data_IF_329873019661
#
_entry.id   IF_329873019661
#
_cell.length_a   1.000
_cell.length_b   1.000
_cell.length_c   1.000
_cell.angle_alpha   90.00
_cell.angle_beta   90.00
_cell.angle_gamma   90.00
#
_symmetry.space_group_name_H-M   'P 1'
#
loop_
_entity.id
_entity.type
_entity.pdbx_description
1 polymer ?
#
# COMPACT_ATOMS: atom_id res chain seq x y z
N UNK A 1 9.09 28.30 -17.74
CA UNK A 1 7.65 27.91 -17.04
C UNK A 1 8.50 26.88 -15.45
N UNK A 2 7.59 27.22 -14.42
CA UNK A 2 8.07 26.78 -12.97
C UNK A 2 7.16 25.30 -13.83
N UNK A 3 8.44 24.21 -13.60
CA UNK A 3 7.61 22.64 -13.77
C UNK A 3 6.87 22.15 -12.51
N UNK A 4 7.24 22.65 -11.47
CA UNK A 4 6.16 22.42 -10.56
C UNK A 4 5.14 23.25 -10.52
N UNK A 5 4.74 24.34 -10.73
CA UNK A 5 3.65 24.99 -11.29
C UNK A 5 2.73 24.18 -12.25
N UNK A 6 3.19 23.49 -13.07
CA UNK A 6 2.49 23.26 -14.32
C UNK A 6 1.97 21.87 -13.61
N UNK A 7 2.80 20.21 -13.10
CA UNK A 7 2.71 19.41 -12.83
C UNK A 7 1.40 19.62 -11.50
N UNK A 8 1.31 20.60 -10.75
CA UNK A 8 0.26 20.90 -9.80
C UNK A 8 -0.98 21.58 -10.76
N UNK A 9 -0.87 21.86 -11.99
CA UNK A 9 -2.19 22.12 -12.44
C UNK A 9 -2.88 20.68 -13.36
N UNK A 10 -1.77 20.00 -13.39
CA UNK A 10 -2.63 18.34 -13.51
C UNK A 10 -3.25 17.64 -12.42
N UNK A 11 -2.28 18.00 -11.52
CA UNK A 11 -2.77 17.06 -10.22
C UNK A 11 -3.80 17.68 -9.78
N UNK A 12 -4.20 18.83 -9.94
CA UNK A 12 -5.33 19.92 -9.36
C UNK A 12 -6.59 19.24 -9.96
N UNK A 13 -6.38 19.01 -11.68
CA UNK A 13 -7.06 18.60 -12.31
C UNK A 13 -7.83 17.17 -12.09
N UNK A 14 -6.46 16.90 -12.20
CA UNK A 14 -6.89 14.90 -11.92
C UNK A 14 -8.12 14.94 -10.34
N UNK A 15 -7.68 16.26 -9.81
CA UNK A 15 -9.07 15.83 -8.32
C UNK A 15 -10.16 16.63 -8.58
N UNK A 16 -10.07 17.61 -9.29
CA UNK A 16 -11.85 18.10 -9.87
C UNK A 16 -12.30 17.07 -10.63
N UNK A 17 -11.46 16.11 -11.84
CA UNK A 17 -12.42 14.74 -12.02
C UNK A 17 -12.47 13.69 -11.12
N UNK A 18 -11.79 13.55 -9.91
CA UNK A 18 -12.62 12.82 -8.91
C UNK A 18 -13.84 12.95 -8.68
N UNK A 19 -13.84 14.64 -7.95
CA UNK A 19 -15.33 14.92 -7.62
C UNK A 19 -16.65 14.32 -8.80
N UNK A 20 -16.34 14.56 -9.91
CA UNK A 20 -17.35 14.10 -10.68
C UNK A 20 -17.46 12.69 -10.75
N UNK A 21 -16.86 11.81 -9.72
CA UNK A 21 -17.26 10.16 -9.65
C UNK A 21 -18.53 10.26 -9.72
N UNK A 22 -19.40 9.06 -10.58
CA UNK A 22 -20.70 8.64 -9.88
C UNK A 22 -20.48 7.61 -9.17
N UNK A 23 -21.64 8.24 -8.09
CA UNK A 23 -22.02 7.17 -7.14
C UNK A 23 -22.31 5.81 -7.77
N UNK A 24 -21.71 4.61 -7.17
CA UNK A 24 -22.01 3.46 -7.31
C UNK A 24 -21.97 2.47 -6.36
N UNK A 25 -22.99 1.21 -6.06
CA UNK A 25 -23.36 0.17 -5.09
C UNK A 25 -22.40 -0.06 -3.97
N UNK A 26 -22.13 0.00 -2.83
CA UNK A 26 -21.12 -0.32 -2.14
C UNK A 26 -20.53 1.00 -2.01
N UNK A 27 -19.98 1.18 -0.90
CA UNK A 27 -18.45 2.64 -0.48
C UNK A 27 -17.62 2.91 -1.52
N UNK A 28 -17.68 3.34 -2.77
CA UNK A 28 -16.58 2.99 -3.65
C UNK A 28 -15.89 4.51 -3.25
N UNK A 29 -14.79 3.84 -3.80
CA UNK A 29 -13.28 5.99 -3.86
C UNK A 29 -14.04 6.37 -4.86
N UNK A 30 -13.80 7.81 -4.48
CA UNK A 30 -13.76 8.85 -6.05
C UNK A 30 -12.51 8.73 -6.36
N UNK A 31 -12.55 8.52 -7.75
CA UNK A 31 -11.15 8.61 -8.80
C UNK A 31 -11.43 9.28 -9.78
N UNK A 32 -10.51 10.51 -10.01
CA UNK A 32 -9.99 11.09 -10.84
C UNK A 32 -8.62 10.82 -12.03
N UNK A 33 -8.48 10.87 -13.24
CA UNK A 33 -7.49 10.39 -13.54
C UNK A 33 -7.25 11.62 -14.84
N UNK A 34 -5.67 11.92 -15.21
CA UNK A 34 -5.38 13.08 -16.47
C UNK A 34 -4.03 12.17 -16.87
N UNK A 35 -4.22 12.20 -18.75
CA UNK A 35 -3.34 12.00 -19.21
C UNK A 35 -2.27 12.93 -20.06
N UNK A 36 -0.95 13.08 -19.57
CA UNK A 36 -0.28 14.24 -20.20
C UNK A 36 0.72 13.62 -20.74
N UNK A 37 1.05 14.08 -21.89
CA UNK A 37 2.60 14.22 -22.74
C UNK A 37 2.77 15.64 -23.26
N UNK A 38 3.95 16.22 -22.96
CA UNK A 38 5.01 17.47 -23.81
C UNK A 38 4.20 18.51 -22.89
N UNK A 39 3.57 18.22 -21.75
CA UNK A 39 2.55 19.17 -21.14
C UNK A 39 1.20 19.29 -21.20
N UNK A 40 0.34 18.59 -22.50
CA UNK A 40 -0.76 18.58 -22.98
C UNK A 40 -1.70 17.53 -22.75
N UNK A 41 -2.94 17.93 -22.13
CA UNK A 41 -3.45 16.88 -21.65
C UNK A 41 -3.97 16.17 -22.67
N UNK A 42 -3.66 15.04 -22.91
CA UNK A 42 -4.51 13.60 -23.94
C UNK A 42 -5.32 13.45 -23.79
N UNK A 43 -6.22 13.45 -22.54
CA UNK A 43 -7.38 13.28 -21.94
C UNK A 43 -7.37 13.05 -20.40
N UNK A 44 -8.81 13.27 -19.78
CA UNK A 44 -9.06 12.83 -18.64
C UNK A 44 -10.51 12.08 -18.30
N UNK A 45 -10.69 11.92 -17.39
CA UNK A 45 -11.85 11.02 -16.43
C UNK A 45 -11.82 10.49 -15.16
N UNK A 46 -13.04 9.90 -15.02
CA UNK A 46 -13.30 9.74 -13.60
C UNK A 46 -14.53 8.50 -13.68
N UNK A 47 -14.29 7.98 -12.36
CA UNK A 47 -14.83 6.82 -12.03
C UNK A 47 -16.46 6.78 -12.47
N UNK A 48 -16.77 5.90 -13.34
CA UNK A 48 -17.94 5.72 -13.90
C UNK A 48 -18.98 6.52 -14.83
N UNK A 49 -17.82 7.05 -15.50
CA UNK A 49 -17.73 8.14 -16.75
C UNK A 49 -18.17 6.86 -18.08
N UNK A 50 -17.34 6.27 -17.82
CA UNK A 50 -17.31 4.98 -19.05
C UNK A 50 -18.13 3.60 -19.07
N UNK A 51 -19.46 3.86 -18.01
CA UNK A 51 -19.99 3.07 -17.26
C UNK A 51 -19.51 2.27 -16.40
N UNK A 52 -20.70 2.20 -15.40
CA UNK A 52 -20.72 1.75 -14.10
C UNK A 52 -19.31 0.60 -13.94
N UNK A 53 -19.26 0.30 -12.94
CA UNK A 53 -18.02 -0.09 -12.19
C UNK A 53 -16.87 -0.09 -13.14
N UNK A 54 -16.20 0.34 -14.00
CA UNK A 54 -15.25 0.87 -14.80
C UNK A 54 -14.40 2.18 -14.02
N UNK A 55 -13.14 1.64 -13.94
CA UNK A 55 -12.02 2.80 -13.40
C UNK A 55 -11.67 3.94 -14.44
N UNK A 56 -11.76 5.00 -13.22
CA UNK A 56 -11.31 5.97 -14.24
C UNK A 56 -10.20 5.72 -15.60
N UNK A 57 -8.82 5.30 -15.20
CA UNK A 57 -7.85 5.27 -15.45
C UNK A 57 -8.30 4.35 -16.77
N UNK A 58 -9.03 2.71 -16.40
CA UNK A 58 -8.90 1.70 -17.48
C UNK A 58 -10.10 2.40 -18.54
N UNK A 59 -10.81 3.11 -18.42
CA UNK A 59 -11.92 3.80 -18.80
C UNK A 59 -11.31 4.57 -19.89
N UNK A 60 -10.18 5.48 -19.55
CA UNK A 60 -9.36 6.83 -20.21
C UNK A 60 -8.89 6.12 -21.26
N UNK A 61 -7.81 4.91 -20.76
CA UNK A 61 -6.49 4.55 -21.70
C UNK A 61 -7.56 3.31 -22.56
N UNK A 62 -8.72 2.95 -22.86
CA UNK A 62 -9.11 2.05 -22.98
C UNK A 62 -9.98 3.29 -24.62
N UNK A 63 -10.65 4.56 -24.39
CA UNK A 63 -11.24 5.36 -24.71
C UNK A 63 -9.82 5.93 -25.72
N UNK A 64 -9.08 6.55 -25.57
CA UNK A 64 -7.60 7.33 -25.91
C UNK A 64 -7.22 6.07 -27.11
N UNK A 65 -6.60 4.81 -26.56
CA UNK A 65 -6.58 3.73 -27.29
C UNK A 65 -7.21 3.28 -28.50
N UNK A 66 -8.69 3.23 -28.51
CA UNK A 66 -9.69 3.05 -29.64
C UNK A 66 -9.35 4.22 -30.39
N UNK A 67 -9.60 5.58 -29.89
CA UNK A 67 -9.11 6.51 -30.73
C UNK A 67 -8.14 6.90 -31.65
N UNK A 68 -6.71 5.98 -31.40
CA UNK A 68 -5.81 5.95 -31.90
C UNK A 68 -4.56 6.73 -31.56
N UNK A 69 -4.22 6.97 -30.48
CA UNK A 69 -3.63 8.11 -29.13
C UNK A 69 -2.87 6.92 -28.84
N UNK A 70 -1.45 7.34 -29.35
CA UNK A 70 -0.31 6.95 -28.85
C UNK A 70 -0.09 7.05 -27.06
N UNK A 71 0.14 6.59 -26.44
CA UNK A 71 0.26 6.70 -24.95
C UNK A 71 1.58 6.65 -24.37
N UNK A 72 2.39 5.64 -25.28
CA UNK A 72 3.91 5.51 -24.85
C UNK A 72 4.61 7.21 -24.51
N UNK A 73 5.41 7.18 -23.17
CA UNK A 73 6.23 8.09 -22.63
C UNK A 73 5.50 9.27 -21.98
N UNK A 74 3.73 9.11 -21.72
CA UNK A 74 3.14 10.05 -21.63
C UNK A 74 3.08 9.85 -19.81
N UNK A 75 2.59 10.72 -19.13
CA UNK A 75 2.63 11.07 -17.81
C UNK A 75 0.94 11.10 -17.10
N UNK A 76 0.78 10.33 -16.38
CA UNK A 76 -0.26 9.86 -15.62
C UNK A 76 -0.72 10.20 -14.17
N UNK A 77 -1.48 11.21 -14.26
CA UNK A 77 -2.30 11.57 -13.26
C UNK A 77 -3.68 11.50 -12.28
N UNK A 78 -3.36 10.07 -11.49
CA UNK A 78 -4.57 9.52 -10.77
C UNK A 78 -4.47 9.86 -8.95
N UNK A 79 -5.79 9.59 -9.00
CA UNK A 79 -6.05 10.36 -7.85
C UNK A 79 -5.80 8.91 -6.76
N UNK A 80 -5.94 7.61 -6.99
CA UNK A 80 -6.07 6.73 -6.47
C UNK A 80 -4.63 5.91 -6.79
N UNK A 81 -3.88 4.63 -5.94
CA UNK A 81 -3.57 3.96 -6.36
C UNK A 81 -4.14 3.36 -7.50
N UNK A 82 -3.19 2.84 -8.80
CA UNK A 82 -3.68 2.66 -9.98
C UNK A 82 -3.93 0.67 -9.41
N UNK A 83 -5.33 -0.06 -9.41
CA UNK A 83 -5.35 -1.34 -9.03
C UNK A 83 -4.48 -2.27 -9.65
N UNK A 84 -4.33 -3.39 -8.92
CA UNK A 84 -3.34 -4.43 -9.45
C UNK A 84 -3.90 -6.09 -9.54
N UNK A 85 -4.96 -5.46 -9.27
CA UNK A 85 -5.76 -6.63 -9.52
C UNK A 85 -7.40 -6.73 -10.00
N UNK A 86 -8.31 -7.26 -10.71
CA UNK A 86 -9.34 -7.01 -11.06
C UNK A 86 -9.95 -8.23 -11.28
N UNK A 87 -11.31 -8.37 -11.28
CA UNK A 87 -12.12 -9.35 -11.97
C UNK A 87 -12.35 -9.83 -13.64
N UNK A 88 -11.94 -10.73 -13.99
CA UNK A 88 -12.09 -11.51 -15.25
C UNK A 88 -13.43 -10.80 -15.60
N UNK A 89 -13.38 -10.23 -17.01
CA UNK A 89 -12.67 -9.85 -18.11
C UNK A 89 -12.32 -8.37 -17.80
N UNK A 90 -11.88 -7.92 -16.70
CA UNK A 90 -10.73 -6.06 -17.13
C UNK A 90 -9.97 -6.97 -16.25
N UNK A 91 -9.14 -6.35 -16.97
CA UNK A 91 -7.31 -6.07 -16.28
C UNK A 91 -7.58 -4.91 -15.52
N UNK A 92 -6.14 -5.80 -14.59
CA UNK A 92 -6.01 -4.21 -13.54
C UNK A 92 -5.02 -2.82 -14.30
N UNK A 93 -6.04 -1.86 -13.59
CA UNK A 93 -5.14 -0.37 -14.01
C UNK A 93 -3.68 -0.70 -14.14
N UNK A 94 -3.22 -0.79 -13.48
CA UNK A 94 -1.10 -1.30 -13.28
C UNK A 94 -0.75 -1.73 -14.44
N UNK A 95 -1.43 -2.97 -15.03
CA UNK A 95 -1.16 -3.53 -16.08
C UNK A 95 -1.77 -2.72 -17.12
N UNK A 96 -2.60 -1.93 -17.32
CA UNK A 96 -3.07 -1.35 -18.24
C UNK A 96 -2.22 -0.26 -18.98
N UNK A 97 -1.65 0.22 -17.70
CA UNK A 97 -0.49 1.88 -17.73
C UNK A 97 0.91 0.99 -18.33
N UNK A 98 1.16 -0.23 -17.73
CA UNK A 98 2.32 -0.97 -18.12
C UNK A 98 1.96 -1.10 -19.77
N UNK A 99 1.01 -1.49 -20.23
CA UNK A 99 1.05 -2.16 -21.58
C UNK A 99 1.17 -0.81 -22.41
N UNK A 100 0.62 0.59 -22.19
CA UNK A 100 0.36 1.56 -22.82
C UNK A 100 2.29 2.29 -23.09
N UNK A 101 2.46 2.07 -22.13
CA UNK A 101 4.49 2.22 -22.24
C UNK A 101 4.47 3.71 -21.78
N UNK A 102 3.13 3.73 -20.63
CA UNK A 102 3.87 5.09 -20.05
C UNK A 102 4.78 5.32 -18.86
N UNK A 103 5.43 6.71 -19.11
CA UNK A 103 6.89 6.92 -18.05
C UNK A 103 6.95 7.33 -17.20
N UNK A 104 5.94 8.05 -16.44
CA UNK A 104 5.26 8.41 -15.03
C UNK A 104 4.02 8.41 -14.73
N UNK A 105 3.74 7.90 -13.41
CA UNK A 105 2.60 8.28 -12.46
C UNK A 105 2.51 8.32 -11.48
N UNK A 106 1.85 9.25 -11.27
CA UNK A 106 1.59 10.40 -10.34
C UNK A 106 0.34 9.95 -9.31
N UNK A 107 0.79 9.46 -8.08
CA UNK A 107 -0.52 9.19 -7.47
C UNK A 107 -0.66 9.96 -6.18
N UNK A 108 -2.15 9.89 -6.07
CA UNK A 108 -2.70 11.04 -5.13
C UNK A 108 -3.01 10.00 -3.61
N UNK A 109 -3.30 9.57 -3.19
CA UNK A 109 -3.38 8.37 -2.63
C UNK A 109 -3.28 7.12 -2.46
N UNK A 110 -2.54 6.17 -1.46
CA UNK A 110 -2.35 4.71 -2.01
C UNK A 110 -3.95 4.30 -1.32
N UNK A 111 -3.95 3.07 -2.11
CA UNK A 111 -5.74 2.72 -2.27
C UNK A 111 -5.04 1.87 -0.18
N UNK A 112 -6.33 1.72 0.78
CA UNK A 112 -6.34 1.63 1.70
C UNK A 112 -6.99 0.27 1.82
N UNK A 113 -7.33 -0.72 0.29
CA UNK A 113 -7.94 -2.01 0.16
C UNK A 113 -6.57 -2.52 0.33
N UNK A 114 -5.98 -3.31 1.63
CA UNK A 114 -4.33 -4.17 1.95
C UNK A 114 -4.18 -5.34 0.67
N UNK A 115 -5.67 -5.27 -0.33
CA UNK A 115 -5.25 -6.44 -1.27
C UNK A 115 -4.47 -5.85 -2.44
N UNK A 116 -4.76 -4.36 -2.42
CA UNK A 116 -4.10 -3.00 -3.55
C UNK A 116 -3.29 -2.51 -3.05
N UNK A 117 -2.97 -2.20 -1.81
CA UNK A 117 -2.23 -1.81 -1.24
C UNK A 117 -0.44 -1.58 -1.46
N UNK A 118 -0.56 -0.59 -2.51
CA UNK A 118 1.35 -0.47 -2.89
C UNK A 118 1.89 -1.66 -4.24
N UNK A 119 0.85 -2.86 -3.80
CA UNK A 119 0.84 -3.72 -5.04
C UNK A 119 0.34 -3.43 -6.48
N UNK A 120 -0.47 -1.82 -6.40
CA UNK A 120 -0.34 -1.65 -8.23
C UNK A 120 1.03 -0.71 -8.30
N UNK A 121 1.58 0.05 -7.56
CA UNK A 121 2.70 1.00 -7.33
C UNK A 121 3.92 0.18 -7.52
N UNK A 122 3.82 -1.11 -6.80
CA UNK A 122 5.19 -1.90 -7.01
C UNK A 122 5.37 -2.50 -8.55
N UNK A 123 3.84 -3.35 -8.73
CA UNK A 123 3.72 -3.39 -10.46
C UNK A 123 4.36 -2.44 -11.34
N UNK A 124 4.12 -1.31 -11.62
CA UNK A 124 4.85 -0.07 -12.17
C UNK A 124 5.69 0.26 -12.23
N UNK A 125 6.69 0.31 -10.60
CA UNK A 125 8.08 0.74 -10.29
C UNK A 125 8.82 -0.40 -11.02
N UNK A 126 8.29 -1.94 -10.80
CA UNK A 126 9.14 -3.26 -11.24
C UNK A 126 9.14 -3.28 -12.90
N UNK A 127 7.72 -2.31 -13.16
CA UNK A 127 8.69 -2.17 -15.03
C UNK A 127 8.52 -0.74 -15.47
N UNK A 128 9.81 -0.46 -14.87
CA UNK A 128 10.58 1.13 -14.64
C UNK A 128 9.83 2.13 -14.68
N UNK A 129 8.43 2.07 -14.12
CA UNK A 129 7.95 3.26 -14.56
C UNK A 129 8.17 4.12 -13.75
N UNK A 130 8.40 5.76 -13.92
CA UNK A 130 8.69 6.68 -12.38
C UNK A 130 7.12 6.77 -11.61
N UNK A 131 7.53 6.69 -10.69
CA UNK A 131 6.26 6.78 -9.56
C UNK A 131 6.56 7.76 -8.88
N UNK A 132 5.79 8.94 -8.32
CA UNK A 132 5.69 10.24 -7.85
C UNK A 132 4.45 10.11 -6.95
N UNK A 133 4.50 10.85 -5.51
CA UNK A 133 3.40 11.44 -5.07
C UNK A 133 2.61 13.21 -5.77
N UNK A 134 1.53 13.34 -5.36
CA UNK A 134 0.96 13.92 -5.22
C UNK A 134 1.49 15.28 -3.99
N UNK A 135 1.33 16.86 -4.32
CA UNK A 135 1.24 17.54 -3.60
C UNK A 135 0.84 17.15 -2.40
N UNK A 136 1.16 17.09 -1.00
CA UNK A 136 0.57 16.68 0.44
C UNK A 136 -1.13 17.31 -0.01
N UNK A 137 -1.25 19.30 -0.27
CA UNK A 137 -2.52 19.24 0.22
C UNK A 137 -3.81 18.77 -1.07
N UNK A 138 -3.51 18.45 -1.83
CA UNK A 138 -4.07 17.29 -2.60
C UNK A 138 -3.94 15.82 -2.46
N UNK A 139 -3.35 15.55 -1.14
CA UNK A 139 -2.97 14.15 -0.89
C UNK A 139 -4.31 14.25 0.24
N UNK A 140 -4.30 15.00 1.23
CA UNK A 140 -4.96 15.72 2.50
C UNK A 140 -6.43 15.45 2.02
N UNK A 141 -6.71 16.74 0.58
CA UNK A 141 -8.24 17.19 -0.15
C UNK A 141 -8.42 15.85 -0.70
N UNK A 142 -8.24 15.00 -0.99
CA UNK A 142 -8.49 13.79 -1.98
C UNK A 142 -8.89 12.23 -0.56
N UNK A 143 -7.96 12.36 0.45
CA UNK A 143 -8.48 11.32 1.63
C UNK A 143 -9.91 12.13 2.41
N UNK A 144 -10.05 13.33 2.44
CA UNK A 144 -10.99 13.54 2.96
C UNK A 144 -12.38 13.69 1.92
N UNK A 145 -12.36 13.79 0.64
CA UNK A 145 -13.05 13.25 -0.50
C UNK A 145 -13.81 11.65 -0.52
N UNK A 146 -12.64 10.83 -0.02
CA UNK A 146 -12.89 9.70 0.25
C UNK A 146 -12.99 8.97 1.56
N UNK A 147 -13.18 9.35 2.67
CA UNK A 147 -13.05 9.40 3.84
C UNK A 147 -14.32 8.01 4.32
N UNK A 148 -15.56 8.09 3.62
CA UNK A 148 -16.14 7.22 4.04
C UNK A 148 -15.58 5.75 3.69
N UNK A 149 -14.99 5.81 2.30
CA UNK A 149 -14.21 4.83 1.79
C UNK A 149 -13.39 4.39 2.49
N UNK A 150 -12.28 5.27 2.71
CA UNK A 150 -11.05 4.78 3.80
C UNK A 150 -11.50 4.11 5.18
N UNK A 151 -12.43 4.28 5.71
CA UNK A 151 -12.73 4.51 6.91
C UNK A 151 -13.36 2.72 7.02
N UNK A 152 -13.61 2.23 5.76
CA UNK A 152 -14.40 0.90 6.16
C UNK A 152 -12.68 -0.33 6.18
N UNK A 153 -12.18 0.59 5.89
CA UNK A 153 -10.42 -0.26 6.44
C UNK A 153 -10.05 0.02 7.52
N UNK A 154 -10.18 1.14 8.05
CA UNK A 154 -9.65 1.63 9.63
C UNK A 154 -9.91 0.28 10.25
N UNK A 155 -8.95 -0.29 11.08
CA UNK A 155 -8.28 -0.93 12.10
C UNK A 155 -8.39 -0.32 13.51
N UNK A 156 -8.97 -0.73 14.32
CA UNK A 156 -8.91 0.13 15.87
C UNK A 156 -6.89 -0.47 16.34
N UNK A 157 -6.76 0.79 17.11
CA UNK A 157 -4.70 0.67 17.47
C UNK A 157 -5.14 0.39 18.31
N UNK A 158 -4.55 -0.48 19.54
CA UNK A 158 -4.29 -0.90 20.70
C UNK A 158 -2.95 0.18 21.16
N UNK A 159 -2.03 -1.06 21.97
CA UNK A 159 -0.78 -0.61 22.37
C UNK A 159 0.60 -0.73 21.55
N UNK A 160 1.03 0.59 21.60
CA UNK A 160 2.09 0.78 20.81
C UNK A 160 3.38 1.01 21.60
N UNK A 161 4.38 0.34 21.20
CA UNK A 161 5.87 0.59 21.76
C UNK A 161 6.85 -0.21 21.40
N UNK A 162 8.18 -0.10 22.40
CA UNK A 162 9.52 -0.70 21.46
C UNK A 162 10.30 -1.42 22.22
N UNK A 163 11.17 -2.44 22.01
CA UNK A 163 11.53 -3.74 22.60
C UNK A 163 13.05 -4.12 21.67
N UNK A 164 13.73 -4.71 22.67
CA UNK A 164 15.30 -5.19 21.94
C UNK A 164 15.77 -6.30 22.76
N UNK A 165 16.21 -7.32 22.06
CA UNK A 165 16.72 -8.41 22.97
C UNK A 165 17.49 -9.54 22.06
N UNK A 166 17.72 -9.86 22.64
CA UNK A 166 19.13 -10.90 22.57
C UNK A 166 18.53 -12.48 21.35
N UNK A 167 18.56 -12.55 20.59
CA UNK A 167 18.17 -14.14 19.77
C UNK A 167 18.60 -15.20 19.87
N UNK A 168 19.90 -14.78 20.66
CA UNK A 168 20.83 -16.38 20.98
C UNK A 168 20.41 -16.94 22.38
N UNK A 169 19.11 -15.85 23.11
CA UNK A 169 19.08 -16.20 24.39
C UNK A 169 17.27 -17.38 23.78
N UNK A 170 17.96 -18.84 24.63
CA UNK A 170 16.40 -19.45 24.60
C UNK A 170 16.26 -20.40 22.91
N UNK A 171 14.97 -20.20 22.46
CA UNK A 171 14.82 -20.18 20.93
C UNK A 171 14.40 -19.60 20.29
N UNK A 172 14.69 -18.36 20.66
CA UNK A 172 13.92 -17.29 20.10
C UNK A 172 12.78 -16.54 20.10
N UNK A 173 12.08 -17.46 20.74
CA UNK A 173 10.93 -17.34 21.18
C UNK A 173 10.12 -15.53 21.52
N UNK A 174 9.18 -15.43 21.50
CA UNK A 174 8.59 -14.08 21.61
C UNK A 174 6.78 -14.00 21.90
N UNK A 175 6.48 -13.35 22.94
CA UNK A 175 4.88 -12.73 22.83
C UNK A 175 4.88 -11.43 23.04
N UNK A 176 3.63 -11.23 23.11
CA UNK A 176 3.41 -9.80 23.08
C UNK A 176 1.85 -9.78 23.40
N UNK A 177 1.50 -9.45 24.68
CA UNK A 177 -0.14 -9.89 25.31
C UNK A 177 -0.39 -8.48 25.36
N UNK A 178 -1.97 -8.22 25.05
CA UNK A 178 -2.67 -7.00 24.73
C UNK A 178 -4.11 -7.26 24.81
N UNK A 179 -5.11 -7.23 26.27
CA UNK A 179 -5.84 -7.47 26.84
C UNK A 179 -5.75 -8.95 26.81
N UNK A 180 -7.01 -9.64 25.92
CA UNK A 180 -6.91 -10.92 25.47
C UNK A 180 -6.21 -11.25 24.12
N UNK A 181 -6.01 -10.43 23.71
CA UNK A 181 -5.10 -11.35 22.42
C UNK A 181 -3.61 -11.30 23.24
N UNK A 182 -3.24 -12.73 22.24
CA UNK A 182 -1.57 -13.25 22.50
C UNK A 182 -1.18 -13.60 21.21
N UNK A 183 0.27 -12.34 21.00
CA UNK A 183 0.90 -12.83 20.03
C UNK A 183 1.83 -13.67 20.21
N UNK A 184 2.15 -14.46 19.48
CA UNK A 184 3.37 -15.80 19.97
C UNK A 184 3.97 -15.59 18.36
N UNK A 185 5.59 -15.64 18.38
CA UNK A 185 6.59 -16.02 17.30
C UNK A 185 7.93 -16.26 17.70
N UNK A 186 8.95 -16.30 16.64
CA UNK A 186 10.02 -16.20 16.90
C UNK A 186 10.69 -15.20 15.67
N UNK A 187 12.38 -14.49 16.19
CA UNK A 187 13.03 -14.04 15.51
C UNK A 187 14.30 -14.77 15.37
N UNK A 188 14.99 -15.43 14.14
CA UNK A 188 15.98 -15.65 14.03
C UNK A 188 17.16 -15.24 13.35
N UNK A 189 18.19 -15.24 13.16
CA UNK A 189 19.24 -15.40 12.60
C UNK A 189 18.90 -15.33 10.93
N UNK A 190 18.71 -14.18 10.20
CA UNK A 190 19.09 -14.11 8.65
C UNK A 190 20.22 -13.86 7.91
N UNK A 191 20.66 -12.30 8.15
CA UNK A 191 21.92 -11.34 7.98
C UNK A 191 22.28 -10.24 8.87
N UNK A 192 23.11 -10.08 8.55
CA UNK A 192 23.64 -8.81 9.14
C UNK A 192 22.15 -7.05 9.28
N UNK A 193 21.45 -7.23 8.40
CA UNK A 193 20.45 -6.58 8.32
C UNK A 193 19.00 -6.68 8.29
N UNK A 194 19.11 -8.09 8.37
CA UNK A 194 17.66 -8.72 8.61
C UNK A 194 17.66 -9.85 9.36
N UNK A 195 16.16 -10.32 10.18
CA UNK A 195 15.73 -11.76 10.85
C UNK A 195 14.94 -12.65 9.90
N UNK A 196 14.97 -13.19 10.58
CA UNK A 196 13.53 -14.38 10.04
C UNK A 196 12.19 -13.87 11.06
N UNK A 197 10.93 -13.90 11.06
CA UNK A 197 10.28 -13.76 11.44
C UNK A 197 9.74 -15.13 11.60
N UNK A 198 9.54 -16.22 12.50
CA UNK A 198 8.38 -17.00 11.97
C UNK A 198 7.41 -17.15 12.77
N UNK A 199 6.21 -18.21 12.25
CA UNK A 199 4.89 -18.58 13.24
C UNK A 199 4.43 -19.64 12.59
N UNK A 200 4.51 -21.20 13.07
CA UNK A 200 4.38 -22.25 12.54
C UNK A 200 2.51 -22.42 12.36
N UNK A 201 1.79 -21.57 13.65
CA UNK A 201 0.61 -21.68 13.72
C UNK A 201 -0.30 -20.71 13.32
N UNK A 202 0.10 -19.83 13.13
CA UNK A 202 -0.82 -18.41 12.75
C UNK A 202 -0.14 -17.64 11.47
N UNK A 203 0.63 -17.90 10.90
CA UNK A 203 1.51 -17.58 9.92
C UNK A 203 2.15 -16.23 9.83
N UNK A 204 2.75 -15.72 9.19
CA UNK A 204 3.43 -14.47 9.14
C UNK A 204 3.33 -13.83 7.74
N UNK A 205 2.96 -12.49 8.05
CA UNK A 205 2.99 -11.64 7.02
C UNK A 205 4.10 -10.63 6.72
N UNK A 206 4.43 -10.37 5.36
CA UNK A 206 5.77 -9.11 5.23
C UNK A 206 4.67 -7.84 4.68
N UNK A 207 5.05 -7.14 5.45
CA UNK A 207 4.09 -5.97 4.90
C UNK A 207 4.59 -4.96 4.39
N UNK A 208 4.87 -5.49 2.69
CA UNK A 208 5.37 -5.02 1.75
C UNK A 208 5.75 -3.60 1.77
N UNK A 209 6.00 -3.08 1.00
CA UNK A 209 6.34 -1.48 0.71
C UNK A 209 5.95 -0.49 1.76
N UNK A 210 5.37 -0.97 3.29
CA UNK A 210 5.36 -0.29 4.22
C UNK A 210 6.45 -0.39 4.78
N UNK A 211 7.56 1.08 5.71
CA UNK A 211 8.03 1.81 6.35
C UNK A 211 7.90 1.99 7.47
N UNK A 212 6.23 2.59 7.58
CA UNK A 212 5.65 2.98 8.81
C UNK A 212 4.23 2.21 9.03
N UNK A 213 3.41 2.46 10.52
CA UNK A 213 2.86 1.73 11.09
C UNK A 213 1.48 2.45 9.81
N UNK A 214 1.15 3.50 9.85
CA UNK A 214 0.46 4.47 9.23
C UNK A 214 0.17 3.82 8.30
N UNK A 215 1.22 3.61 7.60
CA UNK A 215 0.97 2.58 6.01
C UNK A 215 0.57 1.76 6.36
N UNK A 216 0.13 0.86 6.80
CA UNK A 216 -0.51 -0.33 6.81
C UNK A 216 -2.27 -0.41 7.61
N UNK A 217 -2.93 0.01 6.87
CA UNK A 217 -4.73 0.00 6.71
C UNK A 217 -5.04 -1.33 7.70
N UNK A 218 -4.84 -2.06 6.84
CA UNK A 218 -5.46 -4.05 7.39
C UNK A 218 -4.26 -5.10 7.26
N UNK A 219 -3.62 -5.46 7.90
CA UNK A 219 -3.13 -6.26 8.18
C UNK A 219 -3.24 -7.84 7.87
N UNK A 220 -4.66 -7.54 7.82
CA UNK A 220 -5.24 -8.92 7.48
C UNK A 220 -5.43 -9.24 5.79
N UNK A 221 -4.90 -8.35 4.69
CA UNK A 221 -5.01 -8.69 3.61
C UNK A 221 -3.30 -8.87 2.85
N UNK A 222 -2.90 -8.57 3.51
CA UNK A 222 -1.32 -8.93 3.26
C UNK A 222 -1.05 -11.25 2.91
N UNK A 223 -0.05 -10.82 2.62
CA UNK A 223 0.28 -12.35 2.03
C UNK A 223 1.04 -13.02 3.61
N UNK A 224 -0.24 -13.78 3.87
CA UNK A 224 -0.05 -14.61 4.92
C UNK A 224 -0.25 -16.32 4.87
N UNK A 225 0.56 -16.36 3.51
CA UNK A 225 0.59 -18.01 3.01
C UNK A 225 1.90 -19.27 3.46
N UNK A 226 2.97 -18.14 4.56
CA UNK A 226 3.96 -18.96 4.90
C UNK A 226 4.26 -18.38 6.09
N UNK A 227 5.06 -19.47 7.01
CA UNK A 227 5.01 -19.50 8.53
C UNK A 227 6.53 -18.68 8.21
N UNK A 228 7.72 -18.08 7.91
CA UNK A 228 8.76 -17.61 7.73
C UNK A 228 8.42 -16.35 6.48
N UNK A 229 9.17 -15.14 7.15
CA UNK A 229 9.23 -13.91 6.63
C UNK A 229 11.16 -13.63 6.65
N UNK A 230 11.31 -13.49 5.41
CA UNK A 230 12.52 -12.25 6.06
C UNK A 230 12.16 -10.92 6.23
N UNK A 231 12.99 -10.15 7.20
CA UNK A 231 12.13 -9.02 7.95
C UNK A 231 14.09 -8.16 7.62
N UNK A 232 13.95 -6.92 7.14
CA UNK A 232 15.06 -6.05 7.11
C UNK A 232 14.84 -5.05 7.85
N UNK A 233 16.05 -4.44 8.36
CA UNK A 233 16.07 -3.28 8.93
C UNK A 233 15.05 -2.75 8.41
N UNK A 234 14.10 -1.64 8.95
CA UNK A 234 13.20 -1.11 8.28
C UNK A 234 11.83 -1.16 7.82
N UNK A 235 12.44 -2.32 7.73
CA UNK A 235 10.54 -3.36 7.26
C UNK A 235 9.58 -3.87 7.88
N UNK A 236 8.73 -4.15 7.71
CA UNK A 236 7.52 -4.38 8.86
C UNK A 236 6.59 -5.41 8.55
N UNK A 237 6.97 -6.62 9.39
CA UNK A 237 6.12 -7.66 9.09
C UNK A 237 4.94 -7.80 10.58
N UNK A 238 4.03 -8.91 10.34
CA UNK A 238 2.76 -9.44 11.14
C UNK A 238 2.66 -10.55 11.40
N UNK A 239 2.15 -10.70 12.63
CA UNK A 239 1.78 -11.69 13.58
C UNK A 239 0.69 -11.63 13.83
N UNK A 240 -0.37 -12.86 13.86
CA UNK A 240 -1.65 -12.50 13.86
C UNK A 240 -2.10 -13.69 15.11
N UNK A 241 -2.93 -12.80 15.87
CA UNK A 241 -3.96 -13.47 17.20
C UNK A 241 -5.60 -13.97 16.30
N UNK A 242 -6.53 -14.42 17.28
CA UNK A 242 -7.70 -14.44 17.37
C UNK A 242 -8.29 -13.17 17.77
N UNK A 243 -8.99 -12.54 17.06
CA UNK A 243 -9.03 -10.91 16.82
C UNK A 243 -8.23 -10.14 17.01
N UNK A 244 -6.99 -9.89 16.30
CA UNK A 244 -6.44 -8.69 15.71
C UNK A 244 -4.66 -9.45 15.38
N UNK A 245 -3.59 -8.17 15.34
CA UNK A 245 -2.50 -7.88 14.62
C UNK A 245 -1.41 -7.38 15.48
N UNK A 246 -0.38 -8.33 15.52
CA UNK A 246 0.55 -7.38 15.54
C UNK A 246 1.58 -6.89 14.59
N UNK A 247 1.77 -6.04 14.57
CA UNK A 247 2.99 -5.18 13.57
C UNK A 247 4.35 -5.18 14.56
N UNK A 248 5.74 -5.17 13.53
CA UNK A 248 6.49 -5.86 13.99
C UNK A 248 7.52 -4.91 12.86
N UNK A 249 8.11 -4.04 13.55
CA UNK A 249 9.11 -2.50 12.26
C UNK A 249 10.77 -3.01 13.47
N UNK A 250 11.24 -4.07 12.77
CA UNK A 250 12.77 -4.06 13.37
C UNK A 250 13.47 -2.72 12.51
N UNK A 251 13.95 -2.20 13.85
CA UNK A 251 14.44 -1.06 13.65
C UNK A 251 16.03 -1.16 13.74
N UNK A 252 16.77 -2.38 14.38
CA UNK A 252 18.42 -2.38 14.49
C UNK A 252 18.75 -3.88 14.28
N UNK A 253 19.64 -4.42 13.70
CA UNK A 253 19.80 -5.73 14.40
C UNK A 253 21.56 -6.27 14.32
N UNK A 254 22.52 -6.68 15.19
CA UNK A 254 23.51 -6.58 15.91
C UNK A 254 24.21 -8.10 15.81
N UNK A 255 25.05 -8.32 15.60
CA UNK A 255 25.66 -9.86 15.56
C UNK A 255 27.00 -10.07 15.97
N UNK A 256 27.27 -10.53 17.19
CA UNK A 256 28.63 -10.98 17.71
C UNK A 256 29.54 -11.52 17.09
N UNK A 257 29.11 -12.93 16.07
CA UNK A 257 29.75 -13.19 15.20
C UNK A 257 30.76 -12.65 14.37
N UNK A 258 30.08 -11.02 14.51
CA UNK A 258 31.18 -10.65 13.33
C UNK A 258 31.28 -9.31 13.72
N UNK A 259 31.75 -9.10 14.61
CA UNK A 259 32.53 -7.63 15.42
C UNK A 259 31.17 -6.72 16.31
N UNK A 260 29.96 -7.39 16.18
CA UNK A 260 29.13 -6.34 17.31
C UNK A 260 29.39 -6.75 18.52
N UNK A 261 29.06 -6.09 19.90
CA UNK A 261 29.26 -6.00 20.93
C UNK A 261 28.19 -7.42 21.85
N UNK A 262 27.16 -7.32 21.28
CA UNK A 262 26.23 -7.97 21.25
C UNK A 262 25.04 -8.56 19.81
N UNK A 263 24.73 -9.60 20.06
CA UNK A 263 23.48 -10.01 19.01
C UNK A 263 22.48 -9.68 19.69
N UNK A 264 21.69 -9.07 18.92
CA UNK A 264 20.57 -8.08 19.25
C UNK A 264 19.66 -7.61 17.91
N UNK A 265 18.44 -7.91 17.98
CA UNK A 265 17.30 -7.20 17.45
C UNK A 265 16.05 -6.44 18.21
N UNK A 266 16.38 -4.72 17.73
CA UNK A 266 15.37 -4.23 18.39
C UNK A 266 14.63 -3.73 17.12
N UNK A 267 13.28 -3.17 17.47
CA UNK A 267 11.93 -3.69 16.94
C UNK A 267 10.88 -2.29 17.70
N UNK A 268 10.08 -1.75 16.94
CA UNK A 268 8.96 -1.20 17.20
C UNK A 268 7.75 -2.20 16.99
N UNK A 269 7.12 -1.87 17.85
CA UNK A 269 5.43 -2.64 17.55
C UNK A 269 4.36 -1.78 17.73
N UNK A 270 2.93 -2.41 16.92
CA UNK A 270 2.15 -1.77 17.04
C UNK A 270 0.96 -2.89 17.18
N UNK A 271 -0.19 -3.16 17.85
CA UNK A 271 -1.28 -3.97 18.42
C UNK A 271 -2.57 -3.37 17.18
N UNK A 272 -2.64 -4.14 16.43
CA UNK A 272 -4.05 -3.49 15.90
C UNK A 272 -5.33 -4.53 16.02
N UNK A 273 -6.25 -3.73 16.85
CA UNK A 273 -7.53 -4.79 17.67
C UNK A 273 -8.56 -5.15 16.17
N UNK A 274 -8.53 -6.62 15.45
CA UNK A 274 -9.09 -7.15 14.50
C UNK A 274 -11.00 -6.02 14.36
N UNK A 275 -10.90 -6.18 13.36
CA UNK A 275 -12.63 -5.59 12.74
C UNK A 275 -13.75 -6.48 14.38
N UNK A 276 -14.37 -5.43 14.85
CA UNK A 276 -15.49 -6.30 15.37
C UNK A 276 -16.47 -6.23 14.52
N UNK A 277 -16.45 -7.76 13.72
CA UNK A 277 -17.57 -7.43 13.21
C UNK A 277 -19.26 -7.90 13.99
N UNK A 278 -20.13 -6.73 13.84
CA UNK A 278 -21.03 -6.75 14.49
C UNK A 278 -21.84 -8.47 14.34
N UNK A 279 -21.93 -9.00 15.21
CA UNK A 279 -22.86 -10.46 14.87
C UNK A 279 -24.27 -9.77 14.01
N UNK A 280 -24.37 -10.16 12.81
CA UNK A 280 -25.36 -10.46 11.15
C UNK A 280 -26.46 -10.30 12.40
#
# INVERSE_FOLDING_TARGET
MDEHLERRKFMRRAVEMGKQSKSEAGNKPAVGVVVVRDGRVLGESFRGETGEGRHAEYGLLERLSGEGVDLSGSTVYTTLEPCSRRNDPKKPCATHLINHGVSAVYVGIYDPNPKIYREGWKMLRDAEISMKDFDEDFREQIAKDNSSFIDQYKIAIGQRGSASFDYSIGDGSFSVEHGNLKFRFRLTRCGHDSVYALDHTSYVADMRFAKEFNEIDDPGAYDWSHYSRKVAVGNIAAVRSQGGFLLLRVTDVRDRERGADRTEVAFDFEVRLGRVIPTL
#
